data_IF_088415351366
#
_entry.id   IF_088415351366
#
_cell.length_a   1.000
_cell.length_b   1.000
_cell.length_c   1.000
_cell.angle_alpha   90.00
_cell.angle_beta   90.00
_cell.angle_gamma   90.00
#
_symmetry.space_group_name_H-M   'P 1'
#
loop_
_entity.id
_entity.type
_entity.pdbx_description
1 polymer ?
#
# COMPACT_ATOMS: atom_id res chain seq x y z
N UNK A 1 -25.58 -8.09 -43.07
CA UNK A 1 -25.24 -6.64 -42.20
C UNK A 1 -26.31 -5.85 -42.01
N UNK A 2 -27.14 -5.39 -42.01
CA UNK A 2 -28.49 -4.19 -41.85
C UNK A 2 -29.47 -5.01 -40.53
N UNK A 3 -29.35 -6.35 -40.74
CA UNK A 3 -29.95 -7.10 -39.68
C UNK A 3 -29.25 -7.51 -38.01
N UNK A 4 -28.98 -7.17 -38.26
CA UNK A 4 -27.41 -7.50 -37.05
C UNK A 4 -27.06 -6.32 -36.12
N UNK A 5 -27.15 -4.94 -37.37
CA UNK A 5 -27.16 -3.61 -36.70
C UNK A 5 -28.63 -3.26 -35.72
N UNK A 6 -29.90 -3.76 -36.51
CA UNK A 6 -30.88 -3.03 -35.96
C UNK A 6 -31.51 -3.98 -34.36
N UNK A 7 -30.82 -5.32 -34.68
CA UNK A 7 -31.16 -6.03 -33.30
C UNK A 7 -30.33 -5.64 -32.32
N UNK A 8 -28.97 -5.29 -32.79
CA UNK A 8 -28.09 -4.69 -31.66
C UNK A 8 -28.21 -3.15 -31.10
N UNK A 9 -29.52 -2.33 -31.74
CA UNK A 9 -29.73 -1.08 -31.78
C UNK A 9 -30.79 -1.33 -30.56
N UNK A 10 -31.70 -2.46 -30.93
CA UNK A 10 -32.93 -2.53 -29.73
C UNK A 10 -32.46 -3.03 -28.66
N UNK A 11 -31.17 -3.81 -28.74
CA UNK A 11 -31.03 -4.49 -27.64
C UNK A 11 -30.05 -3.17 -26.51
N UNK A 12 -29.46 -2.24 -27.00
CA UNK A 12 -29.24 -0.96 -26.64
C UNK A 12 -30.02 -0.36 -25.78
N UNK A 13 -31.17 0.20 -26.35
CA UNK A 13 -32.53 0.75 -26.74
C UNK A 13 -33.15 0.20 -25.47
N UNK A 14 -32.99 -1.38 -25.05
CA UNK A 14 -33.58 -2.08 -24.03
C UNK A 14 -33.26 -1.85 -22.32
N UNK A 15 -31.71 -1.86 -22.69
CA UNK A 15 -30.73 -1.30 -21.26
C UNK A 15 -31.02 -0.65 -21.18
N UNK A 16 -31.06 0.71 -21.33
CA UNK A 16 -31.18 1.92 -21.29
C UNK A 16 -32.71 2.60 -20.54
N UNK A 17 -33.74 2.01 -21.00
CA UNK A 17 -35.01 1.94 -20.97
C UNK A 17 -35.30 0.91 -19.25
N UNK A 18 -34.21 0.41 -18.54
CA UNK A 18 -34.69 -0.43 -17.48
C UNK A 18 -34.25 0.45 -16.19
N UNK A 19 -32.54 1.19 -16.62
CA UNK A 19 -31.56 1.44 -15.59
C UNK A 19 -32.66 3.01 -15.01
N UNK A 20 -34.04 3.34 -15.40
CA UNK A 20 -34.50 4.81 -14.98
C UNK A 20 -35.87 4.25 -13.60
N UNK A 21 -35.52 2.86 -13.51
CA UNK A 21 -36.78 2.49 -12.03
C UNK A 21 -36.57 2.25 -11.13
N UNK A 22 -35.04 3.23 -10.07
CA UNK A 22 -34.93 2.80 -8.97
C UNK A 22 -35.10 4.48 -8.12
N UNK A 23 -35.98 4.60 -8.02
CA UNK A 23 -36.84 5.65 -7.27
C UNK A 23 -36.60 5.56 -5.61
N UNK A 24 -35.45 5.17 -4.72
CA UNK A 24 -35.50 5.11 -3.62
C UNK A 24 -36.33 6.57 -3.06
N UNK A 25 -37.46 6.25 -2.42
CA UNK A 25 -38.24 6.78 -1.43
C UNK A 25 -37.87 6.89 -0.25
N UNK A 26 -37.17 7.87 0.76
CA UNK A 26 -36.61 7.69 1.95
C UNK A 26 -37.87 8.88 2.68
N UNK A 27 -38.75 8.43 3.47
CA UNK A 27 -39.83 8.49 4.30
C UNK A 27 -38.95 9.92 4.73
N UNK A 28 -38.88 11.65 4.41
CA UNK A 28 -38.44 12.50 5.37
C UNK A 28 -39.57 12.84 6.60
N UNK A 29 -39.55 12.01 7.94
CA UNK A 29 -41.43 12.24 8.89
C UNK A 29 -40.61 13.94 9.33
N UNK A 30 -41.67 14.66 8.34
CA UNK A 30 -41.91 16.09 9.02
C UNK A 30 -42.34 16.57 10.67
N UNK A 31 -42.14 16.31 11.85
CA UNK A 31 -42.16 16.84 12.80
C UNK A 31 -42.88 17.81 12.76
N UNK A 32 -44.59 18.28 13.56
CA UNK A 32 -45.33 19.03 12.78
C UNK A 32 -45.28 19.69 14.88
N UNK A 33 -45.29 20.60 14.57
CA UNK A 33 -44.77 21.88 16.12
C UNK A 33 -46.38 21.28 16.82
N UNK A 34 -46.20 21.06 18.51
CA UNK A 34 -47.09 20.86 18.95
C UNK A 34 -46.69 22.16 20.32
N UNK A 35 -47.31 23.20 20.56
CA UNK A 35 -47.04 23.38 21.38
C UNK A 35 -47.57 22.73 22.78
N UNK A 36 -46.71 22.32 23.89
CA UNK A 36 -46.80 21.48 25.08
C UNK A 36 -45.86 22.47 26.14
N UNK A 37 -46.74 22.64 27.09
CA UNK A 37 -46.50 23.49 28.53
C UNK A 37 -45.40 22.56 29.30
N UNK A 38 -44.55 23.18 30.34
CA UNK A 38 -43.75 22.63 30.74
C UNK A 38 -44.22 21.44 31.69
N UNK A 39 -44.04 20.14 31.31
CA UNK A 39 -44.01 19.41 32.41
C UNK A 39 -43.06 19.28 33.44
N UNK A 40 -42.94 18.99 34.75
CA UNK A 40 -42.45 18.80 35.91
C UNK A 40 -41.13 17.74 35.79
N UNK A 41 -40.05 17.80 35.07
CA UNK A 41 -38.94 16.67 35.40
C UNK A 41 -39.11 15.95 36.70
N UNK A 42 -39.17 14.63 36.75
CA UNK A 42 -38.75 13.99 38.10
C UNK A 42 -37.28 14.22 38.10
N UNK A 43 -37.20 14.73 39.77
CA UNK A 43 -35.78 14.70 40.05
C UNK A 43 -35.22 12.89 39.97
N UNK A 44 -34.48 12.80 38.86
CA UNK A 44 -33.55 11.79 38.87
C UNK A 44 -32.27 11.66 40.21
N UNK A 45 -32.67 11.09 41.18
CA UNK A 45 -31.41 10.51 42.50
C UNK A 45 -30.18 10.49 41.52
N UNK A 46 -29.00 11.45 42.06
CA UNK A 46 -27.45 11.44 41.81
C UNK A 46 -27.05 10.13 41.89
N UNK A 47 -26.58 9.50 41.37
CA UNK A 47 -26.01 8.34 41.60
C UNK A 47 -25.10 8.28 42.96
N UNK A 48 -24.80 7.48 43.79
CA UNK A 48 -24.30 7.43 44.61
C UNK A 48 -22.92 7.67 44.78
N UNK A 49 -22.08 8.99 45.24
CA UNK A 49 -21.14 9.13 45.26
C UNK A 49 -20.10 8.38 45.35
N UNK A 50 -19.37 7.11 44.81
CA UNK A 50 -18.36 6.52 44.73
C UNK A 50 -16.85 6.94 45.85
N UNK A 51 -16.84 7.29 46.81
CA UNK A 51 -15.89 7.38 47.54
C UNK A 51 -14.41 6.42 46.95
N UNK A 52 -13.77 6.82 46.26
CA UNK A 52 -12.75 5.78 45.73
C UNK A 52 -11.45 6.05 46.76
N UNK A 53 -10.86 5.05 47.62
CA UNK A 53 -9.84 5.12 48.16
C UNK A 53 -8.51 5.65 47.77
N UNK A 54 -8.01 6.50 48.62
CA UNK A 54 -6.58 6.88 48.32
C UNK A 54 -5.46 6.21 48.23
N UNK A 55 -5.63 5.15 47.39
CA UNK A 55 -4.98 4.14 47.56
C UNK A 55 -4.66 3.68 46.10
N UNK A 56 -5.96 3.80 44.97
CA UNK A 56 -5.61 3.57 44.05
C UNK A 56 -4.71 4.06 43.34
N UNK A 57 -3.06 2.97 43.02
CA UNK A 57 -2.17 3.07 41.68
C UNK A 57 -2.92 3.99 40.69
N UNK A 58 -2.80 5.22 41.09
CA UNK A 58 -2.85 5.93 39.45
C UNK A 58 -1.93 5.51 38.78
N UNK A 59 -1.95 4.87 37.73
CA UNK A 59 -0.66 4.61 36.92
C UNK A 59 -0.83 5.79 36.24
N UNK A 60 0.30 6.99 36.59
CA UNK A 60 0.85 7.77 36.17
C UNK A 60 1.09 7.54 34.82
N UNK A 61 0.84 7.37 33.88
CA UNK A 61 1.78 7.77 31.98
C UNK A 61 2.75 8.95 32.38
N UNK A 62 3.90 8.01 32.13
CA UNK A 62 4.97 9.40 31.97
C UNK A 62 4.36 9.52 30.94
N UNK A 63 4.50 10.95 30.48
CA UNK A 63 4.38 12.12 29.36
C UNK A 63 5.49 11.91 28.28
N UNK A 64 6.22 10.80 28.80
CA UNK A 64 7.40 10.13 27.75
C UNK A 64 7.22 8.97 26.89
N UNK A 65 5.66 8.83 26.86
CA UNK A 65 4.87 7.82 25.95
C UNK A 65 5.35 9.11 24.70
N UNK A 66 6.15 8.56 23.78
CA UNK A 66 6.39 9.23 22.65
C UNK A 66 5.08 9.93 22.05
N UNK A 67 6.01 11.56 22.09
CA UNK A 67 4.90 12.68 21.67
C UNK A 67 4.60 12.15 20.14
N UNK A 68 3.50 12.31 19.73
CA UNK A 68 3.14 12.17 18.76
C UNK A 68 3.67 13.11 17.55
N UNK A 69 4.30 14.14 17.98
CA UNK A 69 4.96 15.02 16.99
C UNK A 69 6.31 14.09 16.96
N UNK A 70 6.95 14.07 17.92
CA UNK A 70 8.39 13.18 17.63
C UNK A 70 8.27 11.67 16.40
N UNK A 71 7.08 11.04 16.67
CA UNK A 71 6.63 9.80 15.76
C UNK A 71 6.35 10.55 14.09
N UNK A 72 5.69 11.89 14.02
CA UNK A 72 5.48 12.57 12.60
C UNK A 72 6.80 12.51 12.33
N UNK A 73 7.74 13.47 12.93
CA UNK A 73 8.85 13.45 12.62
C UNK A 73 9.87 12.76 11.97
N UNK A 74 9.99 11.65 13.03
CA UNK A 74 11.01 10.39 12.39
C UNK A 74 10.17 9.65 11.39
N UNK A 75 8.89 9.81 10.70
CA UNK A 75 8.35 9.34 9.73
C UNK A 75 8.65 10.13 8.63
N UNK A 76 8.77 11.35 8.88
CA UNK A 76 8.96 12.58 7.68
C UNK A 76 10.51 12.11 7.22
N UNK A 77 11.15 12.40 8.29
CA UNK A 77 12.70 12.28 8.23
C UNK A 77 12.92 10.95 7.52
N UNK A 78 11.95 9.90 7.64
CA UNK A 78 12.55 8.39 7.37
C UNK A 78 12.08 8.42 5.59
N UNK A 79 10.95 8.93 5.28
CA UNK A 79 10.63 9.18 3.69
C UNK A 79 11.60 10.12 3.16
N UNK A 80 12.18 11.04 3.61
CA UNK A 80 12.68 11.98 3.02
C UNK A 80 14.56 11.70 2.38
N UNK A 81 14.75 11.34 3.75
CA UNK A 81 15.75 10.19 3.84
C UNK A 81 15.87 8.76 2.52
N UNK A 82 14.36 8.10 2.39
CA UNK A 82 14.77 7.19 1.33
C UNK A 82 13.64 7.35 0.35
N UNK A 83 12.52 8.43 0.18
CA UNK A 83 12.54 8.43 -0.96
C UNK A 83 13.39 8.62 -2.18
N UNK A 84 14.71 9.43 -2.19
CA UNK A 84 15.45 9.78 -3.28
C UNK A 84 15.89 8.36 -3.80
N UNK A 85 15.84 6.71 -2.90
CA UNK A 85 16.30 5.85 -3.63
C UNK A 85 15.88 5.15 -3.95
N UNK A 86 14.25 5.61 -3.94
CA UNK A 86 12.99 4.21 -4.67
C UNK A 86 12.72 5.08 -5.73
N UNK A 87 12.56 4.40 -7.20
CA UNK A 87 12.43 4.92 -8.72
C UNK A 87 10.94 3.81 -8.29
N UNK A 88 10.37 4.82 -9.72
CA UNK A 88 8.96 3.91 -10.86
C UNK A 88 9.97 2.84 -11.69
N UNK A 89 9.30 2.43 -11.84
CA UNK A 89 8.92 1.37 -13.21
C UNK A 89 8.46 1.53 -13.99
N UNK A 90 8.31 1.78 -15.25
CA UNK A 90 7.53 1.40 -16.11
C UNK A 90 7.93 0.48 -17.10
N UNK A 91 6.74 -0.62 -17.57
CA UNK A 91 7.05 -1.23 -18.52
C UNK A 91 5.69 -1.13 -19.96
N UNK A 92 6.74 -2.07 -20.92
CA UNK A 92 5.91 -2.08 -22.11
C UNK A 92 6.11 -3.19 -22.31
N UNK A 93 5.03 -3.90 -22.74
CA UNK A 93 4.67 -5.05 -23.33
C UNK A 93 3.76 -5.60 -24.54
N UNK A 94 4.19 -6.64 -25.26
CA UNK A 94 2.76 -6.73 -26.49
C UNK A 94 1.55 -6.53 -25.69
N UNK A 95 1.25 -6.98 -24.49
CA UNK A 95 -0.02 -7.01 -24.18
C UNK A 95 -0.77 -5.91 -23.94
N UNK A 96 0.45 -4.78 -23.15
CA UNK A 96 0.21 -3.31 -22.76
C UNK A 96 1.44 -2.77 -21.77
N UNK A 97 0.79 -2.01 -21.03
CA UNK A 97 1.99 -1.17 -19.92
C UNK A 97 1.25 -1.60 -18.73
N UNK A 98 2.78 -1.69 -17.65
CA UNK A 98 2.69 -1.93 -16.57
C UNK A 98 3.19 -0.94 -15.79
N UNK A 99 3.28 -1.20 -14.50
CA UNK A 99 3.94 0.06 -13.35
C UNK A 99 4.13 -0.82 -12.24
N UNK A 100 5.34 -0.61 -11.62
CA UNK A 100 5.80 -0.85 -10.63
C UNK A 100 6.67 0.36 -9.68
N UNK A 101 7.11 -0.03 -8.79
CA UNK A 101 8.61 0.09 -7.87
C UNK A 101 9.79 -0.45 -7.91
N UNK A 102 10.39 -0.03 -7.36
CA UNK A 102 11.87 -0.29 -6.99
C UNK A 102 12.67 0.71 -6.09
N UNK A 103 13.87 0.06 -6.08
CA UNK A 103 14.82 0.99 -5.48
C UNK A 103 16.05 0.25 -5.65
N UNK A 104 17.46 1.72 -4.98
CA UNK A 104 18.46 1.80 -5.88
C UNK A 104 19.49 0.58 -4.56
N UNK A 105 19.60 -0.17 -5.33
CA UNK A 105 20.45 -1.62 -4.65
C UNK A 105 22.28 -1.16 -4.25
N UNK A 106 23.01 -0.05 -5.20
CA UNK A 106 24.14 0.52 -5.34
C UNK A 106 24.33 1.47 -6.11
N UNK A 107 25.45 2.15 -6.21
CA UNK A 107 26.31 3.11 -6.81
C UNK A 107 26.39 2.47 -8.68
N UNK A 108 26.69 1.24 -8.83
CA UNK A 108 26.89 0.60 -9.94
C UNK A 108 25.29 0.47 -10.84
N UNK A 109 24.27 1.14 -10.19
CA UNK A 109 23.24 1.50 -10.88
C UNK A 109 22.32 0.02 -11.25
N UNK A 110 22.22 -1.22 -9.92
CA UNK A 110 21.51 -1.96 -9.71
C UNK A 110 20.50 -1.61 -8.97
N UNK A 111 18.99 -1.91 -9.47
CA UNK A 111 17.92 -1.23 -9.00
C UNK A 111 17.10 -2.85 -8.88
N UNK A 112 16.34 -2.85 -7.62
CA UNK A 112 15.91 -4.02 -7.05
C UNK A 112 14.53 -4.25 -7.02
N UNK A 113 13.45 -4.86 -8.12
CA UNK A 113 11.87 -4.51 -7.91
C UNK A 113 11.20 -6.35 -7.63
N UNK A 114 10.11 -6.56 -8.17
CA UNK A 114 9.62 -7.60 -7.94
C UNK A 114 9.85 -8.47 -9.80
N UNK A 115 9.97 -9.58 -9.14
CA UNK A 115 9.78 -10.42 -11.02
C UNK A 115 8.65 -9.92 -11.47
N UNK A 116 7.15 -9.83 -11.21
CA UNK A 116 6.08 -9.78 -11.94
C UNK A 116 6.11 -8.47 -12.39
N UNK A 117 6.46 -7.64 -12.09
CA UNK A 117 6.72 -6.02 -12.49
C UNK A 117 7.60 -5.88 -13.59
N UNK A 118 8.55 -6.82 -14.10
CA UNK A 118 9.13 -6.95 -14.94
C UNK A 118 9.14 -7.96 -15.88
N UNK A 119 7.94 -8.32 -16.10
CA UNK A 119 7.25 -9.68 -16.42
C UNK A 119 7.22 -9.76 -17.79
N UNK A 120 7.23 -10.89 -18.94
CA UNK A 120 7.16 -9.64 -20.95
C UNK A 120 7.48 -8.44 -21.14
N UNK A 121 8.26 -8.09 -20.50
CA UNK A 121 8.49 -6.44 -20.53
C UNK A 121 9.41 -6.12 -21.71
N UNK A 122 9.11 -5.89 -22.62
CA UNK A 122 10.04 -5.32 -23.82
C UNK A 122 10.56 -4.13 -23.88
N UNK A 123 10.44 -3.24 -23.12
CA UNK A 123 10.55 -2.27 -22.78
C UNK A 123 10.42 -1.63 -21.73
N UNK A 124 11.86 -1.28 -20.93
CA UNK A 124 11.52 -0.94 -19.53
C UNK A 124 12.21 0.73 -19.05
N UNK A 125 11.49 1.46 -18.57
CA UNK A 125 11.65 2.38 -18.13
C UNK A 125 12.15 2.71 -17.17
N UNK A 126 13.18 3.47 -16.30
CA UNK A 126 12.94 3.67 -14.68
C UNK A 126 13.38 5.30 -14.22
N UNK A 127 12.08 5.46 -13.80
CA UNK A 127 12.03 7.17 -13.43
C UNK A 127 12.62 7.11 -11.99
N UNK A 128 13.49 8.24 -11.54
CA UNK A 128 14.05 8.62 -10.53
C UNK A 128 13.13 9.92 -9.89
N UNK A 129 13.04 10.04 -8.64
CA UNK A 129 12.51 11.38 -7.93
C UNK A 129 12.48 12.77 -8.53
N UNK A 130 13.62 12.62 -8.78
CA UNK A 130 14.58 13.57 -9.03
C UNK A 130 14.45 13.87 -10.52
N UNK A 131 13.12 13.20 -11.45
CA UNK A 131 12.77 13.54 -12.31
C UNK A 131 13.64 13.19 -13.78
N UNK A 132 15.30 12.33 -13.33
CA UNK A 132 16.08 11.78 -14.22
C UNK A 132 14.96 10.30 -14.49
N UNK A 133 15.08 10.10 -16.07
CA UNK A 133 14.92 8.65 -16.78
C UNK A 133 15.84 7.86 -17.32
N UNK A 134 16.24 6.91 -17.17
CA UNK A 134 16.66 6.22 -17.46
C UNK A 134 16.16 4.91 -18.71
N UNK A 135 16.57 3.59 -19.69
CA UNK A 135 16.52 2.48 -19.84
C UNK A 135 17.13 1.63 -18.91
N UNK A 136 16.44 0.92 -18.85
CA UNK A 136 16.99 -0.34 -17.68
C UNK A 136 16.65 -1.62 -18.56
N UNK A 137 17.14 -2.46 -18.05
CA UNK A 137 17.35 -3.91 -18.87
C UNK A 137 18.04 -4.83 -17.36
N UNK A 138 16.42 -6.00 -17.60
CA UNK A 138 16.80 -7.06 -16.61
C UNK A 138 18.22 -7.96 -16.75
N UNK A 139 18.73 -7.83 -15.96
CA UNK A 139 20.01 -8.34 -15.88
C UNK A 139 19.84 -10.02 -15.12
N UNK A 140 18.89 -10.04 -14.17
CA UNK A 140 18.80 -11.19 -12.95
C UNK A 140 16.81 -11.48 -12.75
N UNK A 141 16.45 -12.38 -12.71
CA UNK A 141 15.52 -12.80 -12.23
C UNK A 141 15.09 -13.38 -11.49
N UNK A 142 14.51 -13.45 -10.20
CA UNK A 142 14.02 -15.47 -9.71
C UNK A 142 12.53 -15.29 -9.49
N UNK A 143 11.87 -16.26 -10.00
CA UNK A 143 10.64 -16.41 -10.03
C UNK A 143 9.57 -16.45 -8.96
N UNK A 144 10.37 -17.35 -8.28
CA UNK A 144 10.18 -18.36 -7.48
C UNK A 144 10.25 -17.40 -5.99
N UNK A 145 11.44 -16.38 -6.15
CA UNK A 145 10.97 -15.50 -4.77
C UNK A 145 10.42 -13.35 -5.32
N UNK A 146 10.03 -14.04 -6.64
CA UNK A 146 9.24 -13.00 -7.62
C UNK A 146 10.35 -11.57 -7.03
N UNK A 147 11.24 -11.97 -7.44
CA UNK A 147 12.65 -10.33 -7.48
C UNK A 147 13.57 -10.50 -9.00
N UNK A 148 13.67 -9.23 -8.85
CA UNK A 148 14.47 -8.97 -10.68
C UNK A 148 15.28 -7.95 -9.95
N UNK A 149 16.76 -8.14 -10.84
CA UNK A 149 17.61 -7.33 -10.89
C UNK A 149 17.61 -6.15 -12.44
N UNK A 150 17.26 -5.01 -12.31
CA UNK A 150 17.36 -4.03 -13.21
C UNK A 150 18.82 -3.20 -13.50
N UNK A 151 19.64 -3.33 -14.57
CA UNK A 151 20.73 -2.56 -14.82
C UNK A 151 20.20 -1.30 -15.59
N UNK A 152 21.03 0.16 -14.77
CA UNK A 152 20.63 1.25 -15.31
C UNK A 152 22.18 2.03 -15.56
N UNK A 153 22.31 2.59 -16.34
CA UNK A 153 23.20 3.73 -16.70
C UNK A 153 22.80 4.73 -16.59
N UNK A 154 23.18 5.57 -15.48
CA UNK A 154 22.85 6.84 -14.84
C UNK A 154 23.95 7.67 -14.00
N UNK A 155 24.17 8.39 -14.18
CA UNK A 155 25.24 9.81 -13.18
C UNK A 155 24.85 8.86 -11.64
N UNK A 156 26.06 9.01 -11.12
CA UNK A 156 26.62 8.47 -9.60
C UNK A 156 25.52 9.19 -8.79
N UNK A 157 25.51 10.72 -9.23
CA UNK A 157 24.11 11.37 -8.10
C UNK A 157 23.05 11.43 -8.49
N UNK A 158 22.87 10.61 -8.85
CA UNK A 158 21.01 9.67 -8.96
C UNK A 158 20.70 8.68 -8.33
N UNK A 159 22.04 7.54 -7.72
CA UNK A 159 21.98 6.85 -7.22
C UNK A 159 22.30 6.41 -5.88
N UNK A 160 21.35 6.29 -5.34
CA UNK A 160 21.46 6.64 -3.45
C UNK A 160 20.28 5.13 -3.25
N UNK A 161 21.88 3.99 -2.72
CA UNK A 161 21.44 2.91 -2.54
C UNK A 161 20.79 2.92 -0.85
N UNK A 162 19.92 1.99 -0.78
CA UNK A 162 19.16 1.60 0.23
C UNK A 162 19.88 0.70 1.21
N UNK A 163 20.01 1.04 2.64
CA UNK A 163 20.98 -0.12 3.33
C UNK A 163 19.77 -1.47 3.56
N UNK A 164 20.24 -2.33 3.41
CA UNK A 164 19.39 -3.69 3.46
C UNK A 164 19.63 -3.92 4.77
N UNK A 165 18.26 -4.39 5.94
CA UNK A 165 18.13 -4.85 6.99
C UNK A 165 18.70 -5.85 7.33
N UNK A 166 18.40 -6.76 8.50
CA UNK A 166 18.22 -8.18 8.35
C UNK A 166 16.77 -8.40 9.42
N UNK A 167 16.31 -9.41 8.04
CA UNK A 167 14.91 -9.68 8.57
C UNK A 167 14.43 -10.46 10.28
N UNK A 168 15.70 -11.02 10.33
CA UNK A 168 15.89 -12.00 11.64
C UNK A 168 15.37 -11.43 12.72
N UNK A 169 15.93 -9.68 12.75
CA UNK A 169 15.44 -8.82 13.73
C UNK A 169 14.25 -8.63 13.69
N UNK A 170 13.47 -8.73 12.87
CA UNK A 170 11.58 -8.36 12.83
C UNK A 170 11.28 -8.95 13.78
N UNK A 171 10.64 -8.17 14.40
CA UNK A 171 9.17 -9.08 15.23
C UNK A 171 7.56 -8.34 14.91
N UNK A 172 6.62 -9.66 14.95
CA UNK A 172 5.37 -9.39 14.51
C UNK A 172 5.01 -8.05 15.96
N UNK A 173 3.81 -7.05 15.41
CA UNK A 173 3.76 -6.25 15.74
C UNK A 173 4.49 -5.09 15.66
N UNK A 174 5.94 -4.76 14.97
CA UNK A 174 6.89 -4.20 15.00
C UNK A 174 6.16 -3.36 13.91
N UNK A 175 6.36 -1.38 13.94
CA UNK A 175 6.25 -0.71 13.18
C UNK A 175 7.21 -0.71 11.87
N UNK A 176 6.37 -1.10 10.20
CA UNK A 176 7.45 -0.85 9.14
C UNK A 176 6.61 -0.03 8.25
N UNK A 177 7.28 0.72 7.06
CA UNK A 177 6.79 1.37 5.91
C UNK A 177 6.82 0.81 4.91
N UNK A 178 6.09 0.70 4.18
CA UNK A 178 6.49 0.75 2.84
C UNK A 178 6.44 1.94 1.90
N UNK A 179 7.30 1.84 1.02
CA UNK A 179 7.32 2.63 0.02
C UNK A 179 7.31 2.65 -1.05
N UNK A 180 6.23 3.21 -2.05
CA UNK A 180 6.13 2.67 -3.56
C UNK A 180 6.68 4.54 -4.63
N UNK A 181 6.99 4.44 -5.47
CA UNK A 181 6.67 5.49 -6.46
C UNK A 181 5.84 5.41 -8.07
N UNK A 182 4.19 4.80 -7.21
CA UNK A 182 3.59 4.54 -8.36
C UNK A 182 3.42 6.19 -9.30
N UNK A 183 3.29 6.38 -10.93
CA UNK A 183 3.33 7.50 -11.15
C UNK A 183 4.38 8.34 -11.36
N UNK A 184 5.65 8.73 -10.84
CA UNK A 184 6.38 9.04 -11.06
C UNK A 184 6.30 10.63 -10.07
N UNK A 185 5.33 10.91 -9.14
CA UNK A 185 4.90 12.17 -8.78
C UNK A 185 5.27 12.54 -8.00
N UNK A 186 5.62 11.77 -6.70
CA UNK A 186 6.29 11.74 -5.62
C UNK A 186 6.31 10.32 -4.94
N UNK A 187 6.66 9.95 -3.91
CA UNK A 187 6.47 8.37 -3.66
C UNK A 187 5.10 8.40 -2.61
N UNK A 188 4.51 7.15 -2.56
CA UNK A 188 3.72 7.09 -1.85
C UNK A 188 4.19 6.09 -0.41
N UNK A 189 3.96 6.90 0.92
CA UNK A 189 4.27 5.87 1.78
C UNK A 189 3.12 5.42 2.50
N UNK A 190 3.39 4.40 2.53
CA UNK A 190 2.31 3.44 3.28
C UNK A 190 2.83 3.29 5.15
N UNK A 191 2.10 3.21 6.02
CA UNK A 191 2.46 2.47 7.42
C UNK A 191 1.57 1.49 7.94
N UNK A 192 1.96 0.52 8.53
CA UNK A 192 1.56 -0.79 9.18
C UNK A 192 2.78 -1.65 10.14
N UNK A 193 1.93 -2.67 10.17
CA UNK A 193 3.06 -3.05 11.17
C UNK A 193 3.53 -5.25 10.87
N UNK A 194 4.05 -5.40 11.06
CA UNK A 194 4.98 -6.77 10.90
C UNK A 194 3.36 -7.60 11.49
N UNK A 195 2.57 -8.65 10.62
CA UNK A 195 1.54 -9.37 11.34
C UNK A 195 2.22 -10.69 11.28
N UNK A 196 2.97 -10.98 10.27
CA UNK A 196 3.85 -12.83 10.66
C UNK A 196 5.21 -12.51 10.30
N UNK A 197 5.58 -13.62 10.75
CA UNK A 197 6.97 -14.19 10.11
C UNK A 197 6.78 -15.39 9.70
N UNK A 198 8.32 -16.30 8.80
CA UNK A 198 8.23 -17.52 8.24
C UNK A 198 7.03 -18.22 7.81
N UNK A 199 6.27 -17.22 6.89
CA UNK A 199 4.89 -17.59 6.34
C UNK A 199 5.56 -18.67 4.68
N UNK A 200 5.20 -19.25 4.53
CA UNK A 200 5.38 -20.35 3.24
C UNK A 200 3.97 -20.11 2.33
N UNK A 201 4.05 -19.23 1.31
CA UNK A 201 3.24 -19.26 0.35
C UNK A 201 3.63 -20.52 -0.97
N UNK A 202 2.60 -21.25 -1.04
CA UNK A 202 2.30 -21.83 -1.71
C UNK A 202 2.38 -21.15 -3.58
N UNK A 203 3.16 -21.46 -4.30
CA UNK A 203 3.35 -20.79 -5.29
C UNK A 203 2.45 -21.49 -6.61
N UNK A 204 2.04 -20.62 -7.36
CA UNK A 204 0.58 -21.56 -8.31
C UNK A 204 1.64 -21.83 -9.44
N UNK A 205 2.96 -21.90 -9.29
CA UNK A 205 3.97 -22.91 -10.25
C UNK A 205 4.27 -23.81 -10.10
N UNK A 206 3.68 -25.42 -11.44
CA UNK A 206 4.45 -26.78 -10.96
C UNK A 206 5.24 -26.90 -11.46
N UNK A 207 6.41 -27.71 -10.65
CA UNK A 207 7.31 -28.04 -11.14
C UNK A 207 7.33 -28.91 -12.06
N UNK A 208 8.08 -28.63 -13.08
CA UNK A 208 8.35 -29.84 -14.11
C UNK A 208 8.32 -31.35 -13.74
N UNK A 209 8.80 -31.45 -11.82
CA UNK A 209 8.72 -32.71 -11.73
C UNK A 209 7.52 -33.08 -10.59
N UNK A 210 6.08 -32.19 -10.93
CA UNK A 210 4.70 -32.52 -10.79
C UNK A 210 4.61 -31.91 -8.84
N UNK A 211 5.57 -31.17 -8.44
CA UNK A 211 5.24 -30.17 -7.35
C UNK A 211 4.79 -29.03 -7.47
N UNK A 212 4.47 -28.48 -6.12
CA UNK A 212 4.73 -26.96 -6.59
C UNK A 212 5.94 -26.33 -5.81
N UNK A 213 6.06 -25.02 -6.13
CA UNK A 213 6.94 -24.29 -5.46
C UNK A 213 6.55 -23.35 -4.28
N UNK A 214 7.29 -23.33 -3.07
CA UNK A 214 6.80 -22.33 -2.27
C UNK A 214 8.16 -21.83 -2.03
N UNK A 215 7.89 -20.33 -2.17
CA UNK A 215 8.46 -19.19 -1.17
C UNK A 215 7.95 -19.46 0.47
N UNK A 216 9.53 -19.81 1.27
CA UNK A 216 9.39 -19.72 2.81
C UNK A 216 9.62 -18.67 3.17
N UNK A 217 9.90 -18.14 4.78
CA UNK A 217 10.16 -17.19 5.53
C UNK A 217 10.00 -16.15 4.79
N UNK A 218 8.69 -15.57 4.45
CA UNK A 218 8.00 -14.42 4.25
C UNK A 218 7.51 -13.91 5.58
N UNK A 219 7.87 -12.44 5.13
CA UNK A 219 7.40 -11.50 6.34
C UNK A 219 6.12 -10.98 5.35
N UNK A 220 4.67 -11.46 6.43
CA UNK A 220 3.72 -10.37 5.90
C UNK A 220 3.66 -9.40 7.20
N UNK A 221 3.49 -8.34 6.36
CA UNK A 221 3.64 -6.96 6.66
C UNK A 221 2.00 -6.82 6.73
N UNK A 222 1.00 -5.72 7.22
CA UNK A 222 -0.40 -5.48 7.57
C UNK A 222 -0.29 -3.71 6.85
N UNK A 223 0.11 -3.71 6.15
CA UNK A 223 -0.20 -2.25 5.41
C UNK A 223 -0.54 -2.36 3.91
N UNK A 224 -1.41 -0.93 3.52
CA UNK A 224 -2.03 -0.76 2.49
C UNK A 224 -1.22 -1.06 1.37
N UNK A 225 -0.95 -1.89 0.64
CA UNK A 225 -0.65 -2.03 -0.77
C UNK A 225 -1.52 -1.29 -1.69
N UNK A 226 -0.88 -0.62 -2.51
CA UNK A 226 -1.41 0.23 -3.56
C UNK A 226 -1.09 -0.03 -5.20
N UNK A 227 -1.59 -0.70 -6.04
CA UNK A 227 -1.17 -1.10 -6.95
C UNK A 227 -0.26 0.07 -7.47
N UNK A 228 1.38 -0.15 -8.34
CA UNK A 228 2.62 0.56 -8.10
C UNK A 228 3.14 0.89 -7.11
N UNK A 229 2.63 0.17 -5.44
CA UNK A 229 3.98 0.18 -4.79
C UNK A 229 4.34 -1.08 -4.89
N UNK A 230 4.40 -2.20 -5.88
CA UNK A 230 5.42 -3.72 -6.12
C UNK A 230 6.35 -3.52 -6.58
N UNK A 231 7.61 -3.86 -5.96
CA UNK A 231 8.88 -3.76 -6.06
C UNK A 231 9.52 -2.92 -5.35
N UNK A 232 8.59 -1.70 -4.20
CA UNK A 232 9.10 -1.05 -3.35
C UNK A 232 9.80 -1.36 -2.10
N UNK A 233 10.66 -0.71 -1.48
CA UNK A 233 11.27 -1.46 -0.22
C UNK A 233 10.33 -1.03 0.88
N UNK A 234 10.23 -2.09 2.01
CA UNK A 234 9.67 -2.06 3.06
C UNK A 234 10.79 -1.97 4.19
N UNK A 235 10.47 -0.86 4.90
CA UNK A 235 11.47 -0.75 5.95
C UNK A 235 11.16 -0.66 7.24
N UNK A 236 12.21 -0.73 8.42
CA UNK A 236 11.91 -0.31 9.66
C UNK A 236 12.49 1.02 10.07
N UNK A 237 11.76 1.56 11.38
CA UNK A 237 12.41 2.81 11.96
C UNK A 237 13.33 2.46 12.22
N UNK A 238 14.68 1.99 12.12
CA UNK A 238 15.52 1.87 13.27
C UNK A 238 16.89 2.84 12.07
#
# INVERSE_FOLDING_TARGET
>A
MKKFATILLVTILLFIAMACSFSASFPFSSASDQNQAPESNPVVPSPPVVSVPPNSNVVTYNPQMLDLMDREGLLISLYERVNPGVVSIQTLSVTGGGLGSGFVFDKSGHIITNYHVVEDATELEVDFPSGYKARGTVIGSDIDSDLAVIKVDVPEEFLLPLALGNSDDLRIGQTVVAIGNPFNLSGSMTLGIVSAKSRTLSSFRQATTGGFFSAGDLIQPYASINPGNSGGPVLNLK
#
